data_IF_138575011624
#
_entry.id   IF_138575011624
#
_cell.length_a   1.000
_cell.length_b   1.000
_cell.length_c   1.000
_cell.angle_alpha   90.00
_cell.angle_beta   90.00
_cell.angle_gamma   90.00
#
_symmetry.space_group_name_H-M   'P 1'
#
loop_
_entity.id
_entity.type
_entity.pdbx_description
1 polymer ?
#
# COMPACT_ATOMS: atom_id res chain seq x y z
N UNK A 1 -1.07 7.43 -19.43
CA UNK A 1 -0.37 7.69 -18.68
C UNK A 1 -1.21 8.02 -17.40
N UNK A 2 -0.95 7.59 -16.04
CA UNK A 2 -1.93 7.09 -15.27
C UNK A 2 -1.55 8.69 -14.35
N UNK A 3 -2.19 9.85 -13.71
CA UNK A 3 -2.62 11.13 -13.06
C UNK A 3 -2.54 10.34 -11.75
N UNK A 4 -1.71 11.76 -11.34
CA UNK A 4 -1.16 11.85 -10.24
C UNK A 4 -2.14 11.22 -9.00
N UNK A 5 -3.31 12.14 -9.45
CA UNK A 5 -4.60 11.93 -8.69
C UNK A 5 -5.35 10.58 -8.16
N UNK A 6 -5.19 9.58 -9.49
CA UNK A 6 -5.75 8.75 -9.78
C UNK A 6 -4.54 7.62 -9.00
N UNK A 7 -3.51 7.52 -8.84
CA UNK A 7 -2.37 6.71 -8.23
C UNK A 7 -3.03 7.33 -6.26
N UNK A 8 -2.70 8.80 -6.11
CA UNK A 8 -2.72 8.75 -4.64
C UNK A 8 -4.46 8.26 -4.18
N UNK A 9 -5.74 8.38 -5.41
CA UNK A 9 -6.81 8.36 -5.41
C UNK A 9 -6.91 6.69 -5.10
N UNK A 10 -6.35 5.94 -5.51
CA UNK A 10 -6.03 4.26 -5.52
C UNK A 10 -5.57 3.80 -4.23
N UNK A 11 -4.44 4.76 -3.89
CA UNK A 11 -3.76 4.55 -2.53
C UNK A 11 -4.48 4.56 -1.43
N UNK A 12 -5.63 5.59 -0.98
CA UNK A 12 -6.52 5.95 -0.16
C UNK A 12 -7.33 4.67 -0.28
N UNK A 13 -7.80 4.50 -1.22
CA UNK A 13 -8.69 3.29 -1.26
C UNK A 13 -8.19 2.13 -0.58
N UNK A 14 -7.22 1.65 -1.26
CA UNK A 14 -6.29 0.48 -0.66
C UNK A 14 -5.86 0.34 0.80
N UNK A 15 -5.69 1.64 2.03
CA UNK A 15 -5.62 1.41 2.86
C UNK A 15 -6.72 1.10 3.78
N UNK A 16 -7.35 2.31 3.10
CA UNK A 16 -9.08 2.45 3.78
C UNK A 16 -9.73 0.73 3.81
N UNK A 17 -9.76 0.11 2.71
CA UNK A 17 -9.94 -1.25 2.53
C UNK A 17 -9.37 -2.44 3.75
N UNK A 18 -8.05 -2.25 3.61
CA UNK A 18 -7.10 -2.75 5.09
C UNK A 18 -7.49 -2.93 6.21
N UNK A 19 -7.87 -1.30 6.19
CA UNK A 19 -8.21 -0.75 7.77
C UNK A 19 -9.50 -1.27 7.96
N UNK A 20 -10.42 -1.80 6.86
CA UNK A 20 -12.24 -2.38 6.44
C UNK A 20 -13.19 -1.16 6.70
N UNK A 21 -12.54 -0.15 6.55
CA UNK A 21 -13.48 1.53 6.95
C UNK A 21 -14.50 1.37 5.57
N UNK A 22 -15.78 1.70 5.93
CA UNK A 22 -16.65 2.53 4.42
C UNK A 22 -16.42 4.10 4.15
N UNK A 23 -16.53 4.05 2.86
CA UNK A 23 -16.39 5.63 2.37
C UNK A 23 -16.84 6.78 3.53
N UNK A 24 -17.80 6.25 3.98
CA UNK A 24 -18.68 6.97 5.38
C UNK A 24 -17.97 7.00 6.54
N UNK A 25 -17.39 6.06 6.91
CA UNK A 25 -16.13 5.96 8.33
C UNK A 25 -14.91 7.05 8.28
N UNK A 26 -14.39 6.50 7.15
CA UNK A 26 -13.36 6.61 6.50
C UNK A 26 -13.48 9.23 6.41
N UNK A 27 -14.80 9.17 5.47
CA UNK A 27 -15.54 10.68 5.37
C UNK A 27 -15.80 11.32 7.14
N UNK A 28 -16.45 10.32 7.77
CA UNK A 28 -16.64 11.16 8.91
C UNK A 28 -14.79 11.21 9.75
N UNK A 29 -14.19 10.31 9.98
CA UNK A 29 -12.82 10.41 10.80
C UNK A 29 -12.02 11.30 10.30
N UNK A 30 -12.19 11.88 8.83
CA UNK A 30 -11.44 12.71 7.83
C UNK A 30 -12.58 14.25 7.86
N UNK A 31 -13.66 14.12 9.06
CA UNK A 31 -14.37 15.77 8.63
C UNK A 31 -14.74 16.17 7.17
N UNK A 32 -15.07 14.35 6.20
CA UNK A 32 -15.27 14.81 4.68
C UNK A 32 -16.47 14.12 4.41
N UNK A 33 -17.06 14.65 3.69
CA UNK A 33 -18.15 13.81 2.69
C UNK A 33 -18.25 12.96 2.40
N UNK A 34 -18.94 11.82 2.31
CA UNK A 34 -18.54 10.36 1.32
C UNK A 34 -18.43 10.36 0.32
N UNK A 35 -19.11 10.93 -0.51
CA UNK A 35 -19.38 11.17 -1.72
C UNK A 35 -18.20 12.07 -2.12
N UNK A 36 -17.66 12.65 -1.71
CA UNK A 36 -16.04 13.46 -1.61
C UNK A 36 -14.74 12.46 -1.35
N UNK A 37 -14.86 11.70 -0.12
CA UNK A 37 -13.71 10.64 -0.73
C UNK A 37 -13.97 9.73 -1.54
N UNK A 38 -15.19 9.22 -2.30
CA UNK A 38 -15.10 8.79 -3.43
C UNK A 38 -14.89 8.79 -4.91
N UNK A 39 -14.75 10.65 -4.78
CA UNK A 39 -14.27 11.39 -5.79
C UNK A 39 -12.80 11.40 -5.85
N UNK A 40 -12.55 11.28 -4.58
CA UNK A 40 -10.83 11.29 -4.48
C UNK A 40 -10.38 9.93 -4.72
N UNK A 41 -10.97 8.87 -4.01
CA UNK A 41 -10.50 7.83 -4.51
C UNK A 41 -10.49 7.10 -5.63
N UNK A 42 -11.66 7.67 -7.06
CA UNK A 42 -11.75 7.15 -8.21
C UNK A 42 -10.78 8.20 -8.92
N UNK A 43 -10.21 9.39 -8.51
CA UNK A 43 -9.57 10.61 -9.20
C UNK A 43 -10.20 11.68 -9.97
N UNK A 44 -11.47 11.51 -9.32
CA UNK A 44 -12.17 12.87 -9.84
C UNK A 44 -12.22 14.12 -9.33
N UNK A 45 -11.60 13.92 -8.32
CA UNK A 45 -11.58 15.02 -7.30
C UNK A 45 -10.00 15.38 -7.07
N UNK A 46 -9.34 16.04 -7.49
CA UNK A 46 -8.43 17.01 -7.00
C UNK A 46 -8.20 16.98 -5.35
N UNK A 47 -7.54 16.29 -4.99
CA UNK A 47 -7.37 16.65 -3.23
C UNK A 47 -5.99 17.79 -3.00
N UNK A 48 -6.68 18.68 -2.28
CA UNK A 48 -5.41 19.24 -1.75
C UNK A 48 -4.48 18.96 -0.47
N UNK A 49 -3.20 19.34 -0.61
CA UNK A 49 -2.51 18.87 0.59
C UNK A 49 -3.29 18.41 1.88
N UNK A 50 -3.54 19.79 2.49
CA UNK A 50 -4.49 19.80 3.71
C UNK A 50 -5.61 18.40 4.23
N UNK A 51 -6.21 18.59 2.82
CA UNK A 51 -6.76 17.42 2.80
C UNK A 51 -6.61 16.38 3.07
N UNK A 52 -5.66 15.72 2.38
CA UNK A 52 -4.73 14.40 2.23
C UNK A 52 -4.15 14.24 3.65
N UNK A 53 -3.96 15.74 4.31
CA UNK A 53 -3.25 15.02 5.63
C UNK A 53 -4.17 14.75 6.38
N UNK A 54 -5.67 15.39 6.44
CA UNK A 54 -6.60 14.85 7.35
C UNK A 54 -7.43 13.59 7.25
N UNK A 55 -7.25 12.84 5.63
CA UNK A 55 -7.42 11.27 5.56
C UNK A 55 -6.42 10.67 5.65
N UNK A 56 -4.89 10.72 5.61
CA UNK A 56 -4.01 9.88 6.37
C UNK A 56 -4.37 9.90 7.75
N UNK A 57 -4.43 11.18 7.98
CA UNK A 57 -4.56 10.49 10.14
C UNK A 57 -5.44 10.16 10.39
N UNK A 58 -7.08 9.90 9.76
CA UNK A 58 -8.09 9.25 9.80
C UNK A 58 -7.67 7.52 9.25
N UNK A 59 -7.01 7.59 8.16
CA UNK A 59 -6.48 6.24 8.36
C UNK A 59 -5.39 5.93 9.83
N UNK A 60 -4.99 6.60 10.62
CA UNK A 60 -4.03 6.46 11.22
C UNK A 60 -2.74 5.97 10.63
N UNK A 61 -1.79 6.42 10.53
CA UNK A 61 -1.18 6.22 9.03
C UNK A 61 0.21 7.76 9.28
N UNK A 62 1.22 6.95 9.19
CA UNK A 62 2.53 8.24 9.41
C UNK A 62 2.62 8.36 7.43
N UNK A 63 2.94 9.72 7.23
CA UNK A 63 3.30 9.99 5.86
C UNK A 63 4.51 9.07 5.03
N UNK A 64 5.22 8.43 5.70
CA UNK A 64 6.18 7.42 5.10
C UNK A 64 5.24 5.86 4.96
N UNK A 65 4.18 5.92 5.36
CA UNK A 65 3.19 4.44 5.49
C UNK A 65 2.31 4.60 4.35
N UNK A 66 1.61 6.11 4.05
CA UNK A 66 1.08 6.69 2.68
C UNK A 66 1.66 6.33 2.17
N UNK A 67 2.99 6.98 1.54
CA UNK A 67 4.02 7.36 0.31
C UNK A 67 4.40 6.08 0.33
N UNK A 68 4.85 5.25 0.85
CA UNK A 68 5.47 4.00 0.31
C UNK A 68 4.96 3.22 -1.11
N UNK A 69 5.00 4.10 -1.59
CA UNK A 69 4.21 2.98 -3.11
C UNK A 69 5.05 2.43 -3.62
N UNK A 70 4.64 0.78 -3.98
CA UNK A 70 5.62 -0.07 -4.86
C UNK A 70 6.02 -0.95 -3.31
N UNK A 71 6.20 -0.55 -2.10
CA UNK A 71 7.42 -1.47 -1.41
C UNK A 71 6.16 -1.43 -0.31
N UNK A 72 6.33 -3.36 -0.79
CA UNK A 72 5.80 -4.79 -0.03
C UNK A 72 7.07 -4.54 0.88
N UNK A 73 6.69 -4.05 1.71
CA UNK A 73 7.39 -3.95 2.56
C UNK A 73 7.03 -5.15 3.13
N UNK A 74 7.69 -6.40 3.58
CA UNK A 74 7.23 -7.26 4.43
C UNK A 74 6.84 -6.89 6.19
N UNK A 75 5.39 -6.40 6.63
CA UNK A 75 4.78 -6.04 7.68
C UNK A 75 5.06 -7.46 8.44
N UNK A 76 5.48 -7.24 9.83
CA UNK A 76 5.55 -8.19 10.68
C UNK A 76 4.37 -8.62 11.37
N UNK A 77 3.38 -8.12 10.46
CA UNK A 77 1.91 -8.64 10.62
C UNK A 77 1.63 -10.02 9.65
N UNK A 78 2.28 -9.71 8.61
CA UNK A 78 2.28 -10.95 7.20
C UNK A 78 2.30 -12.71 8.31
N UNK A 79 1.38 -13.36 7.93
CA UNK A 79 1.63 -15.16 8.35
C UNK A 79 2.53 -15.62 7.61
N UNK A 80 3.14 -16.60 7.40
CA UNK A 80 3.98 -17.10 6.65
C UNK A 80 3.74 -17.50 5.45
N UNK A 81 2.39 -18.00 5.17
CA UNK A 81 1.58 -18.36 3.98
C UNK A 81 1.41 -17.07 3.18
N UNK A 82 0.96 -16.03 3.75
CA UNK A 82 1.08 -14.58 3.13
C UNK A 82 2.75 -14.52 1.98
N UNK A 83 3.48 -14.70 3.21
CA UNK A 83 4.93 -14.00 2.74
C UNK A 83 5.16 -15.06 2.05
N UNK A 84 5.34 -16.30 1.73
CA UNK A 84 5.72 -17.68 1.12
C UNK A 84 4.72 -16.90 -0.71
N UNK A 85 3.33 -16.37 -0.45
CA UNK A 85 2.71 -16.32 -1.37
C UNK A 85 3.13 -15.43 -2.23
N UNK A 86 3.54 -14.06 -1.52
CA UNK A 86 3.92 -12.82 -2.53
C UNK A 86 5.23 -13.01 -3.08
N UNK A 87 6.03 -13.65 -1.96
CA UNK A 87 7.74 -13.90 -2.86
C UNK A 87 7.80 -15.21 -3.60
N UNK A 88 6.82 -15.99 -4.06
CA UNK A 88 7.22 -17.15 -4.86
C UNK A 88 6.18 -16.03 -5.96
N UNK A 89 5.35 -15.31 -6.06
CA UNK A 89 5.13 -14.55 -7.40
C UNK A 89 5.60 -13.17 -7.96
N UNK A 90 6.53 -13.44 -6.98
CA UNK A 90 7.36 -11.86 -7.74
C UNK A 90 8.64 -13.04 -8.34
N UNK A 91 9.19 -14.53 -7.41
CA UNK A 91 10.31 -15.00 -8.09
C UNK A 91 9.75 -15.65 -9.11
N UNK A 92 8.94 -15.85 -9.77
CA UNK A 92 7.91 -16.41 -10.85
C UNK A 92 8.41 -15.79 -11.83
N UNK A 93 8.29 -14.16 -11.82
CA UNK A 93 7.83 -13.28 -12.60
C UNK A 93 9.23 -12.26 -12.88
N UNK A 94 10.62 -12.68 -12.22
CA UNK A 94 11.60 -12.19 -12.23
C UNK A 94 12.53 -12.92 -12.75
N UNK A 95 13.50 -12.06 -13.96
CA UNK A 95 14.66 -12.79 -14.33
C UNK A 95 15.09 -13.88 -13.81
N UNK A 96 15.51 -15.30 -14.43
CA UNK A 96 16.45 -16.17 -13.89
C UNK A 96 17.82 -16.15 -13.25
N UNK A 97 18.28 -15.07 -13.87
CA UNK A 97 19.80 -14.05 -12.80
C UNK A 97 19.29 -13.67 -11.78
N UNK A 98 18.53 -12.91 -11.63
CA UNK A 98 17.88 -12.24 -10.47
C UNK A 98 17.32 -13.30 -9.17
N UNK A 99 16.68 -14.43 -9.53
CA UNK A 99 15.87 -15.35 -8.66
C UNK A 99 16.99 -16.33 -7.99
N UNK A 100 18.67 -16.26 -9.10
CA UNK A 100 19.98 -16.91 -8.96
C UNK A 100 20.70 -16.45 -7.49
N UNK A 101 20.75 -14.96 -8.02
CA UNK A 101 20.99 -14.19 -6.68
C UNK A 101 20.22 -14.15 -5.26
N UNK A 102 19.27 -13.98 -5.32
CA UNK A 102 18.44 -14.08 -4.05
C UNK A 102 18.43 -15.44 -3.38
N UNK A 103 18.05 -16.39 -4.36
CA UNK A 103 18.76 -18.25 -3.48
C UNK A 103 20.05 -17.95 -3.02
N UNK A 104 21.13 -18.07 -3.41
CA UNK A 104 22.46 -17.15 -3.21
C UNK A 104 22.30 -16.34 -1.97
N UNK A 105 21.83 -15.37 -1.68
CA UNK A 105 21.64 -14.81 -0.54
C UNK A 105 21.08 -15.55 0.69
N UNK A 106 19.68 -16.23 0.05
CA UNK A 106 19.28 -17.34 1.43
C UNK A 106 20.22 -18.49 1.91
N UNK A 107 21.60 -18.53 0.92
CA UNK A 107 22.18 -19.93 1.15
C UNK A 107 23.26 -19.50 2.02
N UNK A 108 23.75 -18.18 1.92
CA UNK A 108 24.59 -17.32 2.69
C UNK A 108 23.97 -16.98 4.24
N UNK A 109 22.98 -16.48 3.95
CA UNK A 109 21.49 -16.65 5.36
C UNK A 109 21.68 -17.88 6.32
N UNK A 110 21.46 -18.80 5.57
CA UNK A 110 21.36 -20.18 5.74
C UNK A 110 22.55 -20.92 6.78
N UNK A 111 23.45 -20.52 6.03
CA UNK A 111 24.87 -21.39 6.79
C UNK A 111 25.85 -20.62 7.61
N UNK A 112 25.47 -18.88 8.02
CA UNK A 112 25.75 -18.37 8.96
C UNK A 112 25.11 -18.40 10.08
N UNK A 113 23.56 -19.14 10.17
CA UNK A 113 22.97 -19.75 11.58
C UNK A 113 23.61 -21.21 11.98
#
# INVERSE_FOLDING_TARGET
MVSLAKLVGERIRQLRKLKKMSQEQLGELAQLQSSYIGGVERGERNVSLETLEKIIRALDLSYSQFFSFGEIGVSDKLSKEELIEVFSGELMTNELTEVRRIFEVYNIIKRGK
#
